data_IF_381114230735
#
_entry.id   IF_381114230735
#
_cell.length_a   1.000
_cell.length_b   1.000
_cell.length_c   1.000
_cell.angle_alpha   90.00
_cell.angle_beta   90.00
_cell.angle_gamma   90.00
#
_symmetry.space_group_name_H-M   'P 1'
#
loop_
_entity.id
_entity.type
_entity.pdbx_description
1 polymer ?
#
# COMPACT_ATOMS: atom_id res chain seq x y z
N UNK A 1 13.78 -6.18 -15.52
CA UNK A 1 12.66 -5.49 -16.26
C UNK A 1 13.77 -4.96 -17.20
N UNK A 2 13.01 -3.87 -17.88
CA UNK A 2 13.00 -3.44 -19.40
C UNK A 2 13.06 -1.88 -19.21
N UNK A 3 14.05 -0.88 -19.56
CA UNK A 3 13.26 0.19 -19.86
C UNK A 3 13.20 0.84 -21.52
N UNK A 4 11.82 1.36 -21.03
CA UNK A 4 11.13 1.67 -22.47
C UNK A 4 11.90 3.22 -23.61
N UNK A 5 12.48 3.50 -22.77
CA UNK A 5 13.20 4.94 -22.98
C UNK A 5 14.99 4.14 -24.14
N UNK A 6 15.58 3.46 -23.43
CA UNK A 6 16.45 3.18 -23.98
C UNK A 6 17.01 2.00 -23.87
N UNK A 7 16.25 1.55 -23.79
CA UNK A 7 16.07 -0.48 -24.20
C UNK A 7 17.26 -1.35 -23.17
N UNK A 8 17.80 -0.42 -21.95
CA UNK A 8 18.31 -1.28 -20.99
C UNK A 8 17.47 -2.41 -20.32
N UNK A 9 18.14 -3.70 -20.66
CA UNK A 9 17.47 -4.42 -19.71
C UNK A 9 18.66 -5.16 -18.61
N UNK A 10 17.90 -5.11 -16.90
CA UNK A 10 18.08 -5.15 -16.14
C UNK A 10 17.63 -6.89 -15.85
N UNK A 11 18.24 -7.99 -15.70
CA UNK A 11 18.72 -9.10 -15.33
C UNK A 11 19.20 -9.52 -14.00
N UNK A 12 18.35 -10.63 -13.14
CA UNK A 12 18.68 -11.18 -11.50
C UNK A 12 17.94 -11.83 -11.50
N UNK A 13 18.07 -12.39 -10.45
CA UNK A 13 16.90 -12.55 -9.09
C UNK A 13 16.76 -11.48 -8.27
N UNK A 14 15.83 -11.45 -8.20
CA UNK A 14 14.90 -9.76 -7.30
C UNK A 14 14.03 -10.62 -6.91
N UNK A 15 13.74 -10.53 -5.52
CA UNK A 15 12.86 -10.39 -4.42
C UNK A 15 11.42 -9.38 -4.64
N UNK A 16 10.87 -9.73 -4.89
CA UNK A 16 9.15 -8.84 -5.48
C UNK A 16 9.55 -7.93 -3.69
N UNK A 17 9.85 -6.66 -3.71
CA UNK A 17 9.77 -6.01 -2.34
C UNK A 17 8.63 -5.95 -1.50
N UNK A 18 8.04 -5.78 -0.37
CA UNK A 18 6.86 -6.18 0.11
C UNK A 18 5.94 -5.22 -0.27
N UNK A 19 6.16 -3.93 -0.33
CA UNK A 19 5.14 -3.05 -1.13
C UNK A 19 4.71 -3.47 -2.21
N UNK A 20 5.38 -4.12 -3.16
CA UNK A 20 4.99 -4.59 -4.33
C UNK A 20 4.22 -5.98 -4.26
N UNK A 21 4.24 -6.59 -3.24
CA UNK A 21 2.91 -7.70 -2.89
C UNK A 21 1.85 -7.33 -2.07
N UNK A 22 1.38 -6.19 -2.25
CA UNK A 22 0.40 -5.40 -1.96
C UNK A 22 -0.47 -5.54 -3.03
N UNK A 23 -1.50 -5.58 -3.25
CA UNK A 23 -2.79 -5.40 -4.00
C UNK A 23 -2.84 -3.63 -4.10
N UNK A 24 -3.39 -2.88 -5.11
CA UNK A 24 -3.52 -1.57 -5.71
C UNK A 24 -4.36 -1.04 -4.31
N UNK A 25 -4.93 -1.10 -4.19
CA UNK A 25 -6.17 -0.47 -3.57
C UNK A 25 -5.42 -0.69 -1.65
N UNK A 26 -4.42 -1.46 -1.27
CA UNK A 26 -3.53 -1.57 -0.17
C UNK A 26 -2.53 -0.71 -0.67
N UNK A 27 -1.92 -0.31 -1.57
CA UNK A 27 -1.20 0.75 -2.08
C UNK A 27 -1.58 2.14 -1.74
N UNK A 28 -2.63 2.27 -2.79
CA UNK A 28 -3.57 3.55 -2.28
C UNK A 28 -3.73 3.82 -1.04
N UNK A 29 -4.29 3.27 -0.36
CA UNK A 29 -4.40 3.50 1.40
C UNK A 29 -3.24 3.71 1.59
N UNK A 30 -2.23 3.33 1.77
CA UNK A 30 -0.66 3.55 2.60
C UNK A 30 -0.52 5.05 2.32
N UNK A 31 -0.71 5.00 0.61
CA UNK A 31 -0.25 6.59 0.05
C UNK A 31 -1.20 7.54 0.31
N UNK A 32 -2.16 7.06 0.97
CA UNK A 32 -3.71 8.10 1.13
C UNK A 32 -3.32 8.19 3.26
N UNK A 33 -2.87 7.39 3.56
CA UNK A 33 -2.73 7.18 4.82
C UNK A 33 -1.45 8.51 5.27
N UNK A 34 -0.08 8.01 4.56
CA UNK A 34 0.59 9.11 4.63
C UNK A 34 0.32 10.76 4.03
N UNK A 35 -0.39 10.80 2.81
CA UNK A 35 -0.99 12.08 2.65
C UNK A 35 -2.13 12.77 3.70
N UNK A 36 -2.87 12.23 4.43
CA UNK A 36 -3.26 12.55 5.62
C UNK A 36 -2.66 12.64 6.76
N UNK A 37 -1.59 12.28 6.77
CA UNK A 37 -0.61 12.77 7.87
C UNK A 37 -0.76 11.82 9.16
N UNK A 38 -1.38 10.55 8.66
CA UNK A 38 -1.69 9.57 9.50
C UNK A 38 -2.94 9.79 10.42
N UNK A 39 -3.65 10.58 9.83
CA UNK A 39 -5.02 10.88 10.49
C UNK A 39 -6.02 9.52 9.50
N UNK A 40 -6.19 8.44 10.59
CA UNK A 40 -7.67 7.77 9.84
C UNK A 40 -8.80 8.38 9.66
N UNK A 41 -9.39 9.54 10.38
CA UNK A 41 -10.67 10.33 10.74
C UNK A 41 -10.56 11.25 9.32
N UNK A 42 -9.31 11.78 9.19
CA UNK A 42 -9.74 12.62 7.72
C UNK A 42 -9.58 11.34 6.60
N UNK A 43 -9.17 10.63 6.40
CA UNK A 43 -9.20 9.24 5.42
C UNK A 43 -10.23 9.11 5.82
N UNK A 44 -11.31 8.54 6.88
CA UNK A 44 -12.82 8.50 6.69
C UNK A 44 -13.49 9.11 6.50
N UNK A 45 -13.24 10.47 6.72
CA UNK A 45 -14.25 11.65 5.98
C UNK A 45 -14.05 11.86 4.69
N UNK A 46 -13.12 12.00 3.89
CA UNK A 46 -12.73 11.81 2.27
C UNK A 46 -13.07 10.83 1.95
N UNK A 47 -13.44 9.72 2.45
CA UNK A 47 -14.04 8.37 1.89
C UNK A 47 -15.15 8.45 2.07
N UNK A 48 -16.20 9.37 2.27
CA UNK A 48 -17.71 8.90 2.71
C UNK A 48 -17.86 7.82 3.84
N UNK A 49 -16.98 7.40 4.43
CA UNK A 49 -17.26 6.07 5.48
C UNK A 49 -16.97 6.94 6.99
N UNK A 50 -17.24 5.46 7.58
CA UNK A 50 -17.29 5.48 9.42
C UNK A 50 -16.03 5.56 9.80
N UNK A 51 -15.43 5.97 10.85
CA UNK A 51 -14.28 5.98 11.34
C UNK A 51 -13.88 4.39 11.74
N UNK A 52 -14.82 3.58 12.20
CA UNK A 52 -14.93 2.15 12.69
C UNK A 52 -14.66 1.72 10.92
N UNK A 53 -14.96 1.66 9.68
CA UNK A 53 -14.75 1.24 8.86
C UNK A 53 -13.64 1.47 8.56
N UNK A 54 -12.71 2.60 8.56
CA UNK A 54 -11.67 3.13 8.20
C UNK A 54 -10.52 2.35 8.94
N UNK A 55 -10.75 2.40 10.52
CA UNK A 55 -9.96 1.44 11.60
C UNK A 55 -9.73 0.67 10.80
N UNK A 56 -10.84 -0.21 10.69
CA UNK A 56 -10.81 -1.96 10.81
C UNK A 56 -10.00 -2.00 9.22
N UNK A 57 -9.59 -1.18 7.98
CA UNK A 57 -9.57 -1.42 6.70
C UNK A 57 -8.17 -1.51 7.36
N UNK A 58 -7.59 -0.55 7.73
CA UNK A 58 -6.09 -0.40 8.40
C UNK A 58 -5.59 -1.44 9.19
N UNK A 59 -6.21 -2.39 10.13
CA UNK A 59 -6.16 -3.31 11.12
C UNK A 59 -6.01 -4.49 10.54
N UNK A 60 -6.92 -4.62 9.21
CA UNK A 60 -6.47 -5.83 8.47
C UNK A 60 -5.48 -5.39 7.00
N UNK A 61 -5.22 -4.20 7.08
CA UNK A 61 -3.53 -3.84 6.13
C UNK A 61 -2.42 -4.26 6.59
N UNK A 62 -2.08 -3.77 8.59
CA UNK A 62 -1.36 -4.28 8.89
C UNK A 62 -1.25 -5.34 9.46
N UNK A 63 -2.27 -6.58 9.91
CA UNK A 63 -2.27 -7.92 9.86
C UNK A 63 -1.68 -9.08 8.73
N UNK A 64 -2.27 -8.07 7.28
CA UNK A 64 -1.73 -8.31 6.16
C UNK A 64 0.23 -8.62 5.57
N UNK A 65 0.63 -6.98 6.07
CA UNK A 65 1.78 -6.87 6.48
C UNK A 65 2.86 -7.80 7.21
N UNK A 66 2.34 -7.25 8.27
CA UNK A 66 2.90 -8.59 9.36
C UNK A 66 2.84 -10.17 8.66
N UNK A 67 1.57 -10.74 7.93
CA UNK A 67 1.52 -12.07 7.70
C UNK A 67 2.77 -12.01 6.56
N UNK A 68 3.36 -11.26 5.20
CA UNK A 68 4.07 -11.14 4.40
C UNK A 68 5.63 -11.06 5.13
N UNK A 69 5.56 -10.28 6.06
CA UNK A 69 6.84 -10.17 6.75
C UNK A 69 7.88 -11.30 7.20
N UNK A 70 7.39 -12.48 7.46
CA UNK A 70 7.55 -13.87 8.11
C UNK A 70 7.90 -14.61 6.53
#
# INVERSE_FOLDING_TARGET
>A
MKCSHCETTVNGNYELPLYLQLGREEQEFILNFFLSSGSIKEMAKQAGLSYPTMRNKMDDLITKIETLKK
#
